data_IF_942009439179
#
_entry.id   IF_942009439179
#
_cell.length_a   1.000
_cell.length_b   1.000
_cell.length_c   1.000
_cell.angle_alpha   90.00
_cell.angle_beta   90.00
_cell.angle_gamma   90.00
#
_symmetry.space_group_name_H-M   'P 1'
#
loop_
_entity.id
_entity.type
_entity.pdbx_description
1 polymer ?
#
# COMPACT_ATOMS: atom_id res chain seq x y z
N UNK A 1 -50.96 -1.85 23.06
CA UNK A 1 -50.62 -1.20 22.04
C UNK A 1 -49.19 -0.72 22.46
N UNK A 2 -49.86 0.79 23.05
CA UNK A 2 -48.55 2.02 23.51
C UNK A 2 -47.77 1.09 23.89
N UNK A 3 -47.50 -0.44 25.08
CA UNK A 3 -46.40 -0.04 25.28
C UNK A 3 -45.61 -1.82 24.98
N UNK A 4 -45.97 -2.30 23.76
CA UNK A 4 -45.16 -2.65 22.75
C UNK A 4 -44.75 -1.69 22.05
N UNK A 5 -44.94 -0.86 21.05
CA UNK A 5 -44.47 0.12 20.72
C UNK A 5 -43.40 0.65 21.72
N UNK A 6 -43.41 0.95 23.05
CA UNK A 6 -42.74 1.41 23.85
C UNK A 6 -41.23 0.71 23.95
N UNK A 7 -41.50 -0.66 23.71
CA UNK A 7 -40.50 -1.80 24.22
C UNK A 7 -39.86 -2.07 22.68
N UNK A 8 -40.65 -1.83 21.21
CA UNK A 8 -39.77 -2.17 20.48
C UNK A 8 -38.88 -0.74 19.89
N UNK A 9 -39.20 0.35 19.97
CA UNK A 9 -38.67 1.64 20.03
C UNK A 9 -37.31 1.70 21.02
N UNK A 10 -37.48 0.75 22.57
CA UNK A 10 -36.47 0.82 23.45
C UNK A 10 -35.42 -0.64 22.53
N UNK A 11 -36.01 -1.82 22.13
CA UNK A 11 -34.86 -2.25 21.81
C UNK A 11 -34.21 -1.76 20.15
N UNK A 12 -34.61 -1.23 19.43
CA UNK A 12 -33.88 -0.66 18.15
C UNK A 12 -33.15 0.50 18.97
N UNK A 13 -33.28 1.30 19.80
CA UNK A 13 -32.49 2.08 20.49
C UNK A 13 -30.89 1.79 20.93
N UNK A 14 -31.31 0.18 21.74
CA UNK A 14 -30.18 -0.45 21.85
C UNK A 14 -29.59 -1.27 21.18
N UNK A 15 -29.87 -1.87 19.88
CA UNK A 15 -29.46 -1.70 18.74
C UNK A 15 -28.57 -1.36 17.93
N UNK A 16 -29.30 0.08 18.06
CA UNK A 16 -28.37 1.24 17.30
C UNK A 16 -27.55 1.82 17.96
N UNK A 17 -27.40 1.57 18.99
CA UNK A 17 -26.15 2.12 20.15
C UNK A 17 -25.09 1.00 20.26
N UNK A 18 -25.46 -0.08 20.43
CA UNK A 18 -24.49 -1.27 20.19
C UNK A 18 -23.66 -1.86 18.59
N UNK A 19 -24.44 -1.98 17.45
CA UNK A 19 -24.24 -1.81 16.82
C UNK A 19 -23.37 -0.37 15.76
N UNK A 20 -23.42 0.68 15.81
CA UNK A 20 -22.71 2.17 15.14
C UNK A 20 -21.54 1.57 15.70
N UNK A 21 -20.50 1.20 16.91
CA UNK A 21 -19.49 1.28 17.06
C UNK A 21 -18.48 0.35 16.51
N UNK A 22 -19.46 -0.89 15.11
CA UNK A 22 -18.71 -1.75 14.46
C UNK A 22 -17.48 -1.42 13.61
N UNK A 23 -16.33 -0.31 14.11
CA UNK A 23 -15.40 -0.26 13.26
C UNK A 23 -14.51 -1.43 13.25
N UNK A 24 -14.60 -2.24 13.32
CA UNK A 24 -13.79 -3.56 12.74
C UNK A 24 -13.30 -3.82 11.63
N UNK A 25 -14.73 -3.84 11.30
CA UNK A 25 -14.45 -3.97 9.27
C UNK A 25 -13.74 -2.89 8.67
N UNK A 26 -12.81 -1.91 9.02
CA UNK A 26 -12.71 -0.14 8.47
C UNK A 26 -11.01 -0.65 8.70
N UNK A 27 -10.59 -1.56 9.30
CA UNK A 27 -9.22 -1.96 10.28
C UNK A 27 -8.13 -2.41 8.78
N UNK A 28 -8.59 -2.69 7.14
CA UNK A 28 -8.06 -1.77 6.39
C UNK A 28 -7.13 -0.84 6.15
N UNK A 29 -6.24 -0.91 6.91
CA UNK A 29 -5.30 0.99 6.16
C UNK A 29 -5.07 0.79 4.85
N UNK A 30 -5.57 0.18 3.92
CA UNK A 30 -4.99 -0.09 2.42
C UNK A 30 -6.28 1.04 1.87
N UNK A 31 -6.88 1.52 2.60
CA UNK A 31 -7.85 2.52 1.32
C UNK A 31 -6.95 3.48 0.89
N UNK A 32 -5.88 3.93 0.94
CA UNK A 32 -5.09 5.11 0.04
C UNK A 32 -3.98 3.77 -0.68
N UNK A 33 -3.75 2.99 -0.63
CA UNK A 33 -2.73 1.52 -0.98
C UNK A 33 -2.49 0.67 -1.43
N UNK A 34 -3.52 -0.23 -2.15
CA UNK A 34 -4.20 -1.74 -1.77
C UNK A 34 -2.75 -2.58 -2.69
N UNK A 35 -1.63 -1.41 -3.50
CA UNK A 35 -0.83 -2.82 -3.91
C UNK A 35 0.74 -1.90 -3.24
N UNK A 36 1.43 -3.35 -2.25
CA UNK A 36 3.09 -2.93 -1.69
C UNK A 36 3.46 -2.87 -3.00
N UNK A 37 4.92 -2.46 -3.36
CA UNK A 37 5.51 -2.41 -4.05
C UNK A 37 6.03 -3.64 -4.66
N UNK A 38 6.69 -3.92 -5.56
CA UNK A 38 7.06 -4.70 -6.18
C UNK A 38 8.20 -5.61 -5.60
N UNK A 39 9.19 -4.66 -4.79
CA UNK A 39 10.76 -5.25 -3.88
C UNK A 39 9.73 -6.11 -2.55
N UNK A 40 9.19 -5.22 -1.87
CA UNK A 40 7.93 -5.54 -0.67
C UNK A 40 7.29 -6.87 -0.76
N UNK A 41 6.58 -7.04 -2.06
CA UNK A 41 5.97 -8.07 -2.59
C UNK A 41 6.84 -9.52 -2.61
N UNK A 42 7.96 -9.27 -3.21
CA UNK A 42 8.19 -10.40 -3.42
C UNK A 42 9.59 -11.05 -2.12
N UNK A 43 9.36 -10.30 -0.71
CA UNK A 43 9.37 -10.69 0.29
C UNK A 43 8.61 -11.82 1.14
N UNK A 44 7.26 -11.83 0.55
CA UNK A 44 5.99 -12.56 0.77
C UNK A 44 6.09 -14.08 -0.11
N UNK A 45 6.80 -13.86 -0.76
CA UNK A 45 7.16 -15.28 -1.63
C UNK A 45 8.00 -16.14 -1.57
N UNK A 46 8.89 -15.82 -0.86
CA UNK A 46 10.51 -16.40 -0.78
C UNK A 46 10.77 -17.18 0.68
N UNK A 47 9.37 -18.27 1.38
CA UNK A 47 9.56 -18.23 2.99
C UNK A 47 10.04 -19.50 2.95
N UNK A 48 10.36 -20.18 2.07
CA UNK A 48 10.80 -21.83 2.30
C UNK A 48 11.98 -21.56 2.16
N UNK A 49 12.91 -21.46 1.43
CA UNK A 49 13.97 -21.75 0.26
C UNK A 49 15.04 -20.27 0.60
N UNK A 50 14.63 -19.53 1.90
CA UNK A 50 15.59 -18.60 2.51
C UNK A 50 16.90 -18.47 1.60
N UNK A 51 17.88 -19.38 2.26
CA UNK A 51 19.39 -19.39 1.59
C UNK A 51 19.65 -19.47 0.48
N UNK A 52 19.02 -20.14 -0.23
CA UNK A 52 19.44 -19.89 -2.14
C UNK A 52 18.68 -18.82 -3.06
N UNK A 53 17.45 -18.42 -2.35
CA UNK A 53 16.51 -17.18 -2.55
C UNK A 53 17.25 -16.19 -2.17
N UNK A 54 18.15 -15.63 -0.89
CA UNK A 54 19.11 -14.70 -0.34
C UNK A 54 20.18 -14.30 -1.53
N UNK A 55 20.86 -15.76 -2.02
CA UNK A 55 21.76 -15.64 -2.82
C UNK A 55 21.83 -15.40 -4.26
N UNK A 56 20.58 -15.82 -4.97
CA UNK A 56 20.01 -15.38 -6.10
C UNK A 56 19.24 -13.79 -6.11
N UNK A 57 18.72 -13.45 -5.09
CA UNK A 57 18.19 -11.83 -4.97
C UNK A 57 19.50 -10.87 -5.01
N UNK A 58 20.70 -11.11 -3.94
CA UNK A 58 22.09 -10.50 -4.16
C UNK A 58 22.37 -10.06 -5.49
N UNK A 59 22.24 -11.40 -6.70
CA UNK A 59 23.00 -10.90 -7.59
C UNK A 59 21.71 -10.72 -8.58
N UNK A 60 20.70 -10.75 -8.11
CA UNK A 60 19.40 -10.00 -9.04
C UNK A 60 19.50 -8.38 -8.56
N UNK A 61 19.93 -8.18 -7.38
CA UNK A 61 19.74 -5.99 -6.75
C UNK A 61 20.83 -5.87 -7.31
N UNK A 62 21.91 -6.67 -7.57
CA UNK A 62 23.44 -6.47 -8.30
C UNK A 62 22.94 -6.21 -9.69
N UNK A 63 22.40 -6.76 -10.36
CA UNK A 63 22.29 -6.66 -11.40
C UNK A 63 21.20 -5.78 -12.19
N UNK A 64 20.55 -4.86 -11.17
CA UNK A 64 19.17 -4.23 -12.01
C UNK A 64 20.10 -3.31 -12.63
N UNK A 65 19.29 -3.20 -13.96
CA UNK A 65 18.97 -2.38 -14.86
C UNK A 65 19.01 -0.79 -13.92
N UNK A 66 19.48 0.13 -14.63
CA UNK A 66 19.41 1.79 -14.20
C UNK A 66 18.06 2.36 -14.35
N UNK A 67 16.87 1.88 -15.21
CA UNK A 67 15.74 1.95 -15.52
C UNK A 67 14.49 1.38 -13.98
N UNK A 68 15.06 0.23 -14.10
CA UNK A 68 14.33 -0.69 -12.90
C UNK A 68 15.19 0.11 -11.23
N UNK A 69 16.26 0.63 -11.07
CA UNK A 69 16.63 1.20 -10.10
C UNK A 69 15.70 2.79 -9.80
N UNK A 70 15.71 3.31 -10.96
CA UNK A 70 15.04 4.61 -11.32
C UNK A 70 13.83 4.54 -11.25
N UNK A 71 13.08 3.52 -11.11
CA UNK A 71 11.24 2.93 -10.98
C UNK A 71 11.50 2.47 -9.37
N UNK A 72 12.31 1.85 -8.69
CA UNK A 72 11.83 1.71 -7.52
C UNK A 72 12.30 3.06 -6.71
N UNK A 73 13.01 3.82 -6.78
CA UNK A 73 13.50 5.42 -6.30
C UNK A 73 11.72 5.73 -6.21
N UNK A 74 11.54 5.79 -7.26
CA UNK A 74 10.23 6.24 -7.71
C UNK A 74 9.14 6.28 -7.08
N UNK A 75 8.66 4.95 -6.93
CA UNK A 75 7.91 4.15 -6.34
C UNK A 75 8.52 4.52 -4.52
N UNK A 76 9.69 4.15 -4.00
CA UNK A 76 9.93 4.51 -2.93
C UNK A 76 9.31 6.40 -2.45
N UNK A 77 8.97 7.21 -3.55
CA UNK A 77 8.99 8.30 -3.20
C UNK A 77 7.33 8.40 -3.51
N UNK A 78 6.41 8.67 -2.55
CA UNK A 78 5.04 9.01 -2.75
C UNK A 78 4.64 10.03 -4.07
N UNK A 79 5.23 11.65 -4.18
CA UNK A 79 5.04 12.59 -5.22
C UNK A 79 5.66 11.73 -6.34
N UNK A 80 6.33 11.07 -6.67
CA UNK A 80 7.37 10.69 -7.63
C UNK A 80 6.20 9.67 -8.38
N UNK A 81 5.86 8.34 -7.26
CA UNK A 81 4.95 7.21 -8.17
C UNK A 81 3.65 7.83 -8.45
N UNK A 82 2.42 8.71 -7.62
CA UNK A 82 1.17 9.42 -8.28
C UNK A 82 1.82 10.08 -9.40
N UNK A 83 2.81 10.91 -9.73
CA UNK A 83 2.95 11.13 -10.68
C UNK A 83 3.23 10.55 -12.10
N UNK A 84 4.10 9.26 -11.82
CA UNK A 84 4.28 8.26 -12.50
C UNK A 84 3.08 7.56 -13.12
N UNK A 85 1.84 7.56 -12.19
CA UNK A 85 0.91 7.26 -12.67
C UNK A 85 0.21 7.77 -13.94
N UNK A 86 0.45 8.64 -14.14
CA UNK A 86 -0.07 9.93 -15.12
C UNK A 86 0.59 9.98 -16.00
N UNK A 87 2.06 10.21 -15.94
CA UNK A 87 3.33 10.22 -16.62
C UNK A 87 3.93 8.88 -17.35
N UNK A 88 4.05 8.42 -16.80
CA UNK A 88 5.33 7.24 -16.46
C UNK A 88 6.57 7.43 -15.75
N UNK A 89 7.41 6.36 -15.24
CA UNK A 89 8.42 6.54 -14.03
C UNK A 89 9.42 7.06 -14.65
N UNK A 90 9.72 7.06 -16.05
CA UNK A 90 11.05 8.15 -16.75
C UNK A 90 10.54 9.43 -16.47
N UNK A 91 9.35 10.20 -16.54
CA UNK A 91 8.88 11.49 -16.71
C UNK A 91 8.94 11.81 -15.27
N UNK A 92 8.77 11.09 -14.44
CA UNK A 92 8.74 11.26 -13.00
C UNK A 92 10.00 11.36 -12.11
N UNK A 93 10.42 10.35 -12.55
CA UNK A 93 12.26 10.13 -12.18
C UNK A 93 13.00 11.71 -12.65
N UNK A 94 12.79 12.10 -13.95
CA UNK A 94 13.50 13.24 -14.32
C UNK A 94 12.73 14.27 -13.11
N UNK A 95 11.39 14.30 -13.43
CA UNK A 95 10.89 15.80 -12.46
C UNK A 95 11.47 15.52 -11.19
N UNK A 96 11.36 14.67 -10.82
CA UNK A 96 11.65 14.62 -9.17
C UNK A 96 12.73 14.57 -8.66
N UNK A 97 13.58 13.97 -9.61
CA UNK A 97 14.98 13.42 -9.38
C UNK A 97 16.28 13.98 -10.27
N UNK A 98 15.60 14.68 -11.32
CA UNK A 98 16.58 14.83 -12.43
C UNK A 98 17.43 16.14 -12.06
N UNK A 99 17.03 17.32 -11.30
CA UNK A 99 17.59 18.51 -10.59
C UNK A 99 18.84 18.21 -9.79
N UNK A 100 18.88 17.24 -9.70
CA UNK A 100 20.57 17.40 -9.23
C UNK A 100 21.99 16.60 -9.88
N UNK A 101 22.79 16.80 -10.65
CA UNK A 101 24.11 16.66 -10.86
C UNK A 101 24.73 17.83 -11.78
N UNK A 102 24.90 18.72 -11.12
CA UNK A 102 25.84 20.13 -11.27
C UNK A 102 26.69 20.12 -9.87
N UNK A 103 27.45 19.39 -9.58
CA UNK A 103 29.28 19.56 -9.42
C UNK A 103 29.53 17.99 -8.89
#
# INVERSE_FOLDING_TARGET
MRTLISLMLLAALVMVATCYESHESMESHEYLYPFINRQRANDFIQADTRLEAFSRDRIRKRNKSLQERQREICEDYYPCEQYAFYHGYVAAYKHYFGRRRTK
#
